data_IF_047500152761
#
_entry.id   IF_047500152761
#
_cell.length_a   1.000
_cell.length_b   1.000
_cell.length_c   1.000
_cell.angle_alpha   90.00
_cell.angle_beta   90.00
_cell.angle_gamma   90.00
#
_symmetry.space_group_name_H-M   'P 1'
#
loop_
_entity.id
_entity.type
_entity.pdbx_description
1 polymer ?
#
# COMPACT_ATOMS: atom_id res chain seq x y z
N UNK A 1 -9.64 -13.52 27.61
CA UNK A 1 -10.83 -12.91 26.40
C UNK A 1 -9.82 -13.46 25.35
N UNK A 2 -10.25 -14.32 24.54
CA UNK A 2 -9.80 -14.81 23.04
C UNK A 2 -9.84 -13.60 22.43
N UNK A 3 -8.53 -12.87 21.98
CA UNK A 3 -8.29 -11.82 21.75
C UNK A 3 -8.66 -12.04 20.18
N UNK A 4 -9.61 -10.45 19.73
CA UNK A 4 -10.40 -10.55 18.72
C UNK A 4 -8.75 -10.40 17.63
N UNK A 5 -9.05 -11.45 16.59
CA UNK A 5 -7.80 -11.58 15.47
C UNK A 5 -8.58 -11.35 13.97
N UNK A 6 -7.77 -10.33 13.06
CA UNK A 6 -8.38 -9.99 12.25
C UNK A 6 -7.22 -10.62 10.90
N UNK A 7 -7.73 -11.65 10.07
CA UNK A 7 -7.33 -11.98 8.97
C UNK A 7 -7.54 -10.95 7.64
N UNK A 8 -6.73 -10.74 6.84
CA UNK A 8 -6.74 -10.05 5.96
C UNK A 8 -6.27 -10.88 4.24
N UNK A 9 -6.95 -11.17 3.81
CA UNK A 9 -6.68 -11.68 2.29
C UNK A 9 -6.83 -10.67 1.46
N UNK A 10 -5.17 -10.44 0.52
CA UNK A 10 -5.56 -9.27 -0.63
C UNK A 10 -4.38 -8.94 -1.20
N UNK A 11 -4.21 -7.66 -1.57
CA UNK A 11 -3.09 -7.28 -2.61
C UNK A 11 -2.50 -6.77 -2.41
N UNK A 12 -1.46 -6.39 -2.17
CA UNK A 12 0.01 -5.73 -1.28
C UNK A 12 0.93 -5.70 -2.54
N UNK A 13 0.62 -4.00 -2.62
CA UNK A 13 1.69 -3.34 -3.70
C UNK A 13 2.89 -2.16 -3.32
N UNK A 14 3.48 -2.25 -3.88
CA UNK A 14 4.11 -0.76 -3.74
C UNK A 14 3.49 0.42 -5.01
N UNK A 15 3.07 1.22 -4.05
CA UNK A 15 2.14 2.55 -4.72
C UNK A 15 3.36 3.64 -4.93
N UNK A 16 3.00 4.00 -6.25
CA UNK A 16 4.02 5.25 -6.61
C UNK A 16 2.69 6.42 -7.22
N UNK A 17 2.95 7.24 -6.62
CA UNK A 17 2.04 8.46 -6.25
C UNK A 17 2.99 10.29 -6.86
N UNK A 18 2.36 10.87 -7.41
CA UNK A 18 3.17 11.98 -8.25
C UNK A 18 2.33 12.97 -7.98
N UNK A 19 2.63 14.16 -6.86
CA UNK A 19 1.78 15.42 -7.20
C UNK A 19 2.12 16.11 -8.08
N UNK A 20 0.84 16.53 -9.13
CA UNK A 20 0.98 17.50 -9.88
C UNK A 20 -0.05 18.50 -9.83
N UNK A 21 0.03 20.06 -10.20
CA UNK A 21 -0.94 20.59 -9.98
C UNK A 21 -2.34 20.58 -10.57
N UNK A 22 -2.02 20.11 -11.80
CA UNK A 22 -3.66 18.94 -12.47
C UNK A 22 -3.48 17.91 -13.14
N UNK A 23 -4.10 17.01 -13.32
CA UNK A 23 -3.65 15.53 -14.01
C UNK A 23 -3.12 16.30 -15.45
N UNK A 24 -2.55 15.60 -15.91
CA UNK A 24 -1.64 15.38 -17.54
C UNK A 24 -3.06 15.09 -18.48
N UNK A 25 -3.04 16.37 -19.65
CA UNK A 25 -4.15 15.98 -20.46
C UNK A 25 -3.42 15.14 -22.02
N UNK A 26 -3.95 14.05 -22.67
CA UNK A 26 -3.46 13.24 -23.73
C UNK A 26 -2.71 13.82 -24.38
N UNK A 27 -1.57 12.94 -24.04
CA UNK A 27 -0.35 13.56 -25.61
C UNK A 27 0.57 14.59 -24.45
N UNK A 28 0.38 15.03 -23.29
CA UNK A 28 0.92 15.99 -22.62
C UNK A 28 1.95 15.29 -21.52
N UNK A 29 2.91 15.70 -21.84
CA UNK A 29 4.44 15.60 -20.58
C UNK A 29 4.27 16.47 -19.72
N UNK A 30 4.13 16.09 -18.62
CA UNK A 30 4.02 17.39 -17.18
C UNK A 30 5.18 16.64 -16.31
N UNK A 31 5.99 17.91 -15.62
CA UNK A 31 6.48 18.02 -14.68
C UNK A 31 5.34 17.90 -13.17
N UNK A 32 6.23 16.66 -12.51
CA UNK A 32 5.37 16.79 -11.03
C UNK A 32 5.68 17.38 -10.08
N UNK A 33 5.12 18.09 -9.00
CA UNK A 33 5.56 19.13 -8.07
C UNK A 33 6.58 18.09 -6.77
N UNK A 34 5.75 16.77 -6.13
CA UNK A 34 6.51 15.90 -5.77
C UNK A 34 6.16 14.29 -6.14
N UNK A 35 6.96 13.27 -5.27
CA UNK A 35 7.04 12.00 -5.62
C UNK A 35 7.01 11.71 -4.50
N UNK A 36 5.91 10.42 -4.40
CA UNK A 36 6.07 9.37 -3.00
C UNK A 36 5.50 7.91 -3.55
N UNK A 37 6.53 7.26 -2.56
CA UNK A 37 6.46 5.66 -2.78
C UNK A 37 6.72 5.08 -1.40
N UNK A 38 5.89 3.45 -1.69
CA UNK A 38 5.65 3.49 -0.21
C UNK A 38 5.33 2.20 -0.71
N UNK A 39 4.80 1.26 0.64
CA UNK A 39 3.52 0.41 0.50
C UNK A 39 2.40 0.65 0.22
N UNK A 40 1.68 -0.20 -0.29
CA UNK A 40 0.04 0.03 -0.63
C UNK A 40 -0.80 -0.88 -0.90
N UNK A 41 -1.58 -0.97 -1.74
CA UNK A 41 -2.37 -1.89 -2.10
C UNK A 41 -3.86 -2.58 -1.05
N UNK A 42 -5.25 -2.80 -1.56
CA UNK A 42 -6.10 -2.52 -0.66
C UNK A 42 -6.12 -3.60 0.44
N UNK A 43 -5.55 -4.61 0.33
CA UNK A 43 -5.17 -5.67 1.42
C UNK A 43 -3.85 -5.20 2.54
N UNK A 44 -3.32 -4.73 2.22
CA UNK A 44 -2.29 -3.68 2.87
C UNK A 44 -2.93 -3.06 3.99
N UNK A 45 -3.28 -1.85 2.80
CA UNK A 45 -4.17 -1.02 3.59
C UNK A 45 -5.11 -1.10 4.60
N UNK A 46 -5.98 -1.94 4.69
CA UNK A 46 -6.90 -2.76 5.50
C UNK A 46 -6.15 -3.22 7.20
N UNK A 47 -5.16 -4.29 6.50
CA UNK A 47 -4.56 -4.52 7.91
C UNK A 47 -3.88 -3.56 8.14
N UNK A 48 -3.21 -3.08 8.01
CA UNK A 48 -2.63 -1.54 8.31
C UNK A 48 -3.43 -0.86 9.34
N UNK A 49 -4.47 -0.41 8.53
CA UNK A 49 -6.15 0.62 9.65
C UNK A 49 -6.19 -0.90 10.34
N UNK A 50 -6.42 -1.93 10.72
CA UNK A 50 -6.93 -2.84 11.68
C UNK A 50 -5.99 -2.78 12.71
N UNK A 51 -4.45 -2.97 12.61
CA UNK A 51 -3.28 -2.72 13.43
C UNK A 51 -3.08 -1.61 14.19
N UNK A 52 -3.43 -0.76 13.67
CA UNK A 52 -3.56 1.22 14.31
C UNK A 52 -4.38 1.05 15.18
N UNK A 53 -5.75 0.28 15.68
CA UNK A 53 -6.48 0.06 16.36
C UNK A 53 -6.48 -1.36 17.61
N UNK A 54 -4.98 -0.87 17.29
CA UNK A 54 -4.29 -2.66 18.51
C UNK A 54 -5.09 -3.67 18.35
N UNK A 55 -5.85 -4.31 16.91
CA UNK A 55 -6.47 -5.80 16.71
C UNK A 55 -5.20 -6.18 16.97
N UNK A 56 -5.37 -7.59 16.89
CA UNK A 56 -4.39 -8.79 16.16
C UNK A 56 -4.39 -8.64 14.87
N UNK A 57 -3.58 -8.74 13.92
CA UNK A 57 -3.74 -8.82 12.48
C UNK A 57 -2.80 -9.65 12.02
N UNK A 58 -3.54 -10.38 10.95
CA UNK A 58 -2.76 -11.13 9.71
C UNK A 58 -2.91 -10.66 8.60
N UNK A 59 -2.09 -10.40 7.73
CA UNK A 59 -2.59 -10.24 6.11
C UNK A 59 -1.54 -11.54 5.41
N UNK A 60 -2.77 -11.71 4.97
CA UNK A 60 -1.96 -12.90 3.62
C UNK A 60 -2.04 -12.69 2.69
N UNK A 61 -1.51 -12.37 1.58
CA UNK A 61 -0.96 -11.50 0.68
C UNK A 61 0.30 -12.48 -0.73
N UNK A 62 0.20 -12.04 -1.99
CA UNK A 62 1.33 -12.99 -3.05
C UNK A 62 2.29 -11.42 -3.14
N UNK A 63 3.46 -11.65 -2.72
CA UNK A 63 4.23 -10.96 -2.95
C UNK A 63 5.27 -11.75 -4.24
N UNK A 64 5.90 -10.69 -5.34
CA UNK A 64 7.11 -10.44 -6.13
C UNK A 64 8.76 -10.97 -5.27
N UNK A 65 9.21 -11.01 -6.01
CA UNK A 65 10.70 -11.34 -5.67
C UNK A 65 11.87 -10.31 -5.95
N UNK A 66 11.07 -9.35 -6.26
CA UNK A 66 11.86 -7.78 -6.70
C UNK A 66 11.73 -6.99 -5.47
N UNK A 67 12.36 -5.65 -5.64
CA UNK A 67 12.97 -4.75 -4.28
C UNK A 67 11.58 -4.17 -3.77
N UNK A 68 10.15 -4.44 -4.82
CA UNK A 68 9.54 -3.94 -4.55
C UNK A 68 9.01 -4.55 -3.33
N UNK A 69 8.99 -6.45 -3.07
CA UNK A 69 8.80 -6.88 -2.08
C UNK A 69 9.56 -6.90 -0.67
N UNK A 70 10.30 -6.15 -0.61
CA UNK A 70 11.25 -5.83 0.97
C UNK A 70 10.23 -4.88 1.50
N UNK A 71 10.06 -3.87 0.48
CA UNK A 71 9.01 -2.66 1.47
C UNK A 71 8.35 -2.99 1.62
N UNK A 72 7.39 -3.89 1.09
CA UNK A 72 5.94 -4.68 1.78
C UNK A 72 5.97 -5.47 3.16
N UNK A 73 7.09 -5.84 3.67
CA UNK A 73 7.25 -6.65 5.11
C UNK A 73 7.29 -5.97 5.88
N UNK A 74 7.35 -4.17 6.10
CA UNK A 74 7.47 -4.03 7.37
C UNK A 74 6.11 -3.31 7.97
#
# INVERSE_FOLDING_TARGET
>A
MNATQVIVVGSCNRDYAWRCERFPQPGETRRALDFFSGAGGKGYNQAVACRRQDVATCLIAALGEDDSAVLTQR
#
